data_IF_874638378162
#
_entry.id   IF_874638378162
#
_cell.length_a   1.000
_cell.length_b   1.000
_cell.length_c   1.000
_cell.angle_alpha   90.00
_cell.angle_beta   90.00
_cell.angle_gamma   90.00
#
_symmetry.space_group_name_H-M   'P 1'
#
loop_
_entity.id
_entity.type
_entity.pdbx_description
1 polymer ?
#
# COMPACT_ATOMS: atom_id res chain seq x y z
N UNK A 1 -1.98 -2.08 -9.96
CA UNK A 1 -0.59 -2.25 -8.36
C UNK A 1 -1.72 -2.33 -7.16
N UNK A 2 -2.65 -2.15 -6.67
CA UNK A 2 -3.36 -2.52 -5.53
C UNK A 2 -3.25 -3.79 -4.82
N UNK A 3 -3.63 -4.70 -6.07
CA UNK A 3 -3.94 -6.58 -6.09
C UNK A 3 -2.33 -6.97 -5.67
N UNK A 4 -1.25 -6.50 -6.45
CA UNK A 4 0.23 -7.21 -6.28
C UNK A 4 0.41 -6.56 -4.62
N UNK A 5 0.08 -5.07 -4.29
CA UNK A 5 0.83 -4.86 -2.73
C UNK A 5 0.23 -5.98 -2.35
N UNK A 6 -1.42 -5.52 -1.89
CA UNK A 6 -2.14 -6.93 -1.37
C UNK A 6 -1.67 -7.79 -1.02
N UNK A 7 -1.07 -8.56 -2.43
CA UNK A 7 -0.68 -10.13 -2.47
C UNK A 7 0.22 -9.81 -1.42
N UNK A 8 1.66 -9.21 -2.10
CA UNK A 8 3.07 -8.99 -1.12
C UNK A 8 2.81 -9.11 0.53
N UNK A 9 1.54 -8.04 0.78
CA UNK A 9 1.29 -7.63 2.09
C UNK A 9 1.20 -8.98 2.77
N UNK A 10 -0.16 -9.52 2.60
CA UNK A 10 -0.21 -10.89 3.02
C UNK A 10 0.90 -11.81 2.66
N UNK A 11 1.45 -12.47 2.09
CA UNK A 11 1.70 -13.33 1.70
C UNK A 11 3.95 -13.71 2.11
N UNK A 12 3.99 -12.79 1.73
CA UNK A 12 5.51 -12.35 2.12
C UNK A 12 5.56 -11.60 3.57
N UNK A 13 4.78 -10.41 3.99
CA UNK A 13 4.62 -9.46 5.23
C UNK A 13 3.71 -10.65 6.03
N UNK A 14 2.70 -11.51 5.98
CA UNK A 14 2.21 -12.14 6.40
C UNK A 14 1.24 -11.07 7.79
N UNK A 15 0.63 -10.10 6.64
CA UNK A 15 -0.30 -9.34 7.47
C UNK A 15 -1.58 -9.50 7.15
N UNK A 16 -3.07 -9.25 7.80
CA UNK A 16 -3.94 -8.93 7.46
C UNK A 16 -3.65 -7.56 6.62
N UNK A 17 -4.42 -7.49 5.09
CA UNK A 17 -4.89 -6.62 4.54
C UNK A 17 -6.29 -6.28 4.07
N UNK A 18 -6.45 -5.18 3.83
CA UNK A 18 -7.73 -4.66 3.46
C UNK A 18 -7.80 -4.19 1.81
N UNK A 19 -8.58 -4.19 1.24
CA UNK A 19 -8.81 -3.54 -0.23
C UNK A 19 -9.81 -3.20 -0.45
N UNK A 20 -9.73 -1.66 -0.48
CA UNK A 20 -10.48 -0.68 -0.63
C UNK A 20 -10.57 -0.11 -2.21
N UNK A 21 -11.69 -0.43 -2.66
CA UNK A 21 -12.06 0.09 -4.29
C UNK A 21 -13.65 0.38 -4.11
N UNK A 22 -13.49 1.45 -5.66
CA UNK A 22 -15.31 2.27 -5.88
C UNK A 22 -16.37 1.01 -6.09
N UNK A 23 -15.70 -0.21 -6.65
CA UNK A 23 -16.39 -0.84 -7.36
C UNK A 23 -15.96 -2.58 -6.52
N UNK A 24 -16.72 -3.59 -6.66
CA UNK A 24 -16.56 -4.66 -6.21
C UNK A 24 -16.69 -5.57 -7.05
N UNK A 25 -16.04 -5.05 -8.52
CA UNK A 25 -15.54 -5.68 -9.67
C UNK A 25 -13.98 -5.61 -9.47
N UNK A 26 -13.31 -4.06 -8.95
CA UNK A 26 -12.18 -4.23 -8.65
C UNK A 26 -11.60 -5.15 -7.60
N UNK A 27 -12.60 -5.04 -6.55
CA UNK A 27 -11.84 -6.30 -5.29
C UNK A 27 -11.64 -7.46 -6.09
N UNK A 28 -12.79 -8.00 -6.67
CA UNK A 28 -13.17 -9.23 -6.96
C UNK A 28 -11.73 -9.44 -7.97
N UNK A 29 -11.13 -8.58 -8.77
CA UNK A 29 -10.16 -8.55 -10.08
C UNK A 29 -8.95 -9.24 -8.64
N UNK A 30 -8.78 -8.21 -8.01
CA UNK A 30 -7.19 -8.14 -6.92
C UNK A 30 -7.37 -9.47 -6.29
N UNK A 31 -8.13 -9.57 -5.61
CA UNK A 31 -8.64 -11.34 -5.43
C UNK A 31 -8.54 -12.32 -5.77
N UNK A 32 -9.02 -12.36 -6.94
CA UNK A 32 -8.80 -13.33 -8.34
C UNK A 32 -7.22 -13.65 -8.64
N UNK A 33 -6.38 -11.94 -8.98
CA UNK A 33 -5.07 -12.39 -9.07
C UNK A 33 -4.12 -12.37 -7.92
N UNK A 34 -4.74 -12.43 -6.73
CA UNK A 34 -3.99 -13.27 -5.43
C UNK A 34 -4.08 -14.34 -5.86
N UNK A 35 -5.05 -14.80 -5.55
CA UNK A 35 -5.74 -16.19 -5.90
C UNK A 35 -4.94 -17.00 -7.15
N UNK A 36 -4.56 -16.21 -8.26
CA UNK A 36 -4.00 -16.95 -9.66
C UNK A 36 -2.71 -17.39 -9.22
N UNK A 37 -1.78 -16.11 -8.65
CA UNK A 37 -0.34 -16.37 -8.20
C UNK A 37 -0.10 -17.58 -6.91
N UNK A 38 -0.92 -17.52 -6.05
CA UNK A 38 -0.89 -18.60 -5.43
C UNK A 38 -1.19 -19.90 -6.10
N UNK A 39 -2.20 -19.85 -6.44
CA UNK A 39 -2.68 -21.55 -7.40
C UNK A 39 -1.43 -22.02 -7.88
N UNK A 40 -1.07 -20.54 -8.99
CA UNK A 40 0.25 -21.51 -9.37
C UNK A 40 1.50 -22.02 -8.39
N UNK A 41 1.72 -21.27 -7.48
CA UNK A 41 2.41 -21.61 -6.31
C UNK A 41 2.06 -22.99 -5.99
N UNK A 42 0.96 -23.24 -5.62
CA UNK A 42 0.41 -24.55 -5.36
C UNK A 42 0.60 -25.57 -6.25
N UNK A 43 0.37 -25.68 -7.75
CA UNK A 43 0.54 -26.21 -8.64
C UNK A 43 1.71 -26.94 -9.17
N UNK A 44 3.17 -25.70 -8.86
CA UNK A 44 3.85 -25.82 -8.83
C UNK A 44 4.94 -26.44 -7.30
N UNK A 45 4.21 -27.36 -6.45
CA UNK A 45 4.40 -27.68 -5.41
C UNK A 45 5.24 -26.85 -4.52
N UNK A 46 5.19 -25.66 -4.54
CA UNK A 46 5.90 -25.11 -3.89
C UNK A 46 5.20 -24.29 -2.28
N UNK A 47 4.01 -24.50 -2.53
CA UNK A 47 3.09 -24.60 -1.01
C UNK A 47 1.92 -25.48 -1.52
N UNK A 48 1.28 -25.58 -0.08
CA UNK A 48 0.06 -26.61 0.02
C UNK A 48 -1.20 -25.85 -0.11
N UNK A 49 -2.62 -26.60 -0.64
CA UNK A 49 -3.72 -25.79 -0.81
C UNK A 49 -4.64 -24.97 0.58
N UNK A 50 -4.00 -25.79 1.06
CA UNK A 50 -4.15 -25.27 3.03
C UNK A 50 -3.53 -24.05 3.39
N UNK A 51 -2.48 -23.98 2.83
CA UNK A 51 -1.23 -22.55 3.13
C UNK A 51 -1.93 -21.63 2.09
N UNK A 52 -2.45 -21.25 1.35
CA UNK A 52 -2.58 -20.77 -0.40
C UNK A 52 -4.19 -20.54 0.09
N UNK A 53 -5.16 -21.06 1.14
CA UNK A 53 -6.53 -20.58 1.70
C UNK A 53 -5.87 -19.67 3.03
N UNK A 54 -4.83 -19.64 4.07
CA UNK A 54 -4.54 -19.72 5.11
C UNK A 54 -3.84 -17.64 4.82
N UNK A 55 -3.26 -17.86 3.13
CA UNK A 55 -2.71 -16.52 3.13
C UNK A 55 -4.26 -15.81 2.31
N UNK A 56 -4.92 -16.45 1.11
CA UNK A 56 -6.06 -15.34 0.79
C UNK A 56 -6.75 -15.08 2.17
N UNK A 57 -7.40 -15.64 3.09
CA UNK A 57 -7.68 -15.78 4.58
C UNK A 57 -7.39 -14.05 5.08
N UNK A 58 -6.20 -13.75 4.66
CA UNK A 58 -5.64 -12.44 5.20
C UNK A 58 -6.04 -11.10 4.12
N UNK A 59 -6.45 -11.48 2.95
CA UNK A 59 -6.99 -10.37 1.94
C UNK A 59 -8.29 -10.36 2.37
N UNK A 60 -8.83 -9.49 3.00
CA UNK A 60 -10.44 -8.96 2.31
C UNK A 60 -10.63 -7.57 1.61
N UNK A 61 -11.71 -7.35 0.86
CA UNK A 61 -12.01 -6.04 0.41
C UNK A 61 -13.54 -5.74 0.78
N UNK A 62 -13.49 -4.39 0.71
CA UNK A 62 -14.59 -3.53 1.15
C UNK A 62 -14.79 -2.37 -0.11
N UNK A 63 -15.72 -1.86 0.21
CA UNK A 63 -16.44 -0.69 -1.15
C UNK A 63 -15.98 0.48 -0.72
N UNK A 64 -16.38 0.37 0.84
CA UNK A 64 -16.32 1.40 2.19
C UNK A 64 -15.41 1.60 3.34
N UNK A 65 -14.72 2.65 3.92
CA UNK A 65 -13.72 2.74 5.04
C UNK A 65 -14.16 1.90 6.46
N UNK A 66 -15.06 0.80 6.29
CA UNK A 66 -15.55 0.21 7.47
C UNK A 66 -14.78 -0.60 7.92
N UNK A 67 -13.82 -0.32 9.33
CA UNK A 67 -12.83 -0.97 9.80
C UNK A 67 -11.88 -0.81 9.82
N UNK A 68 -11.75 0.92 8.67
CA UNK A 68 -10.58 1.39 8.75
C UNK A 68 -9.60 1.76 9.90
N UNK A 69 -10.65 2.13 11.22
CA UNK A 69 -10.19 2.83 12.04
C UNK A 69 -9.33 1.96 13.05
N UNK A 70 -8.87 0.48 12.83
CA UNK A 70 -7.86 -0.45 13.63
C UNK A 70 -6.56 -0.88 12.22
N UNK A 71 -6.36 0.14 11.63
CA UNK A 71 -5.20 0.22 10.50
C UNK A 71 -3.92 1.01 10.86
N UNK A 72 -2.77 0.64 10.73
CA UNK A 72 -1.97 1.70 11.23
C UNK A 72 -1.03 1.98 9.66
N UNK A 73 -1.63 1.43 8.84
CA UNK A 73 -0.84 2.11 7.29
C UNK A 73 -1.66 1.74 6.53
N UNK A 74 -2.18 2.86 5.23
CA UNK A 74 -3.03 2.84 4.47
C UNK A 74 -2.34 3.22 3.24
N UNK A 75 -2.05 2.48 2.32
CA UNK A 75 -1.28 2.32 0.99
C UNK A 75 -2.62 2.88 -0.18
N UNK A 76 -2.55 4.00 -0.84
CA UNK A 76 -3.08 4.54 -1.83
C UNK A 76 -2.05 4.30 -3.05
N UNK A 77 -3.30 3.33 -4.12
CA UNK A 77 -2.50 2.98 -5.37
C UNK A 77 -3.66 3.40 -6.40
N UNK A 78 -3.93 4.54 -6.64
CA UNK A 78 -5.52 5.30 -7.52
C UNK A 78 -4.50 5.90 -8.70
N UNK A 79 -5.25 6.57 -9.41
CA UNK A 79 -4.71 6.98 -10.76
C UNK A 79 -3.77 8.43 -9.81
N UNK A 80 -2.79 8.66 -11.26
CA UNK A 80 -2.66 10.62 -10.80
C UNK A 80 -3.24 11.65 -10.77
N UNK A 81 -3.99 11.97 -9.76
CA UNK A 81 -5.01 13.15 -10.10
C UNK A 81 -4.43 13.50 -8.15
N UNK A 82 -3.81 15.20 -8.26
CA UNK A 82 -3.75 15.48 -7.17
C UNK A 82 -4.71 15.89 -6.63
N UNK A 83 -5.88 16.24 -7.00
CA UNK A 83 -7.57 16.75 -6.08
C UNK A 83 -7.93 15.36 -5.28
N UNK A 84 -7.73 14.27 -5.99
CA UNK A 84 -8.31 13.45 -5.83
C UNK A 84 -7.50 12.75 -4.79
N UNK A 85 -6.24 12.33 -4.72
CA UNK A 85 -5.14 11.86 -3.62
C UNK A 85 -5.44 12.93 -2.51
N UNK A 86 -5.71 14.17 -2.76
CA UNK A 86 -5.79 15.21 -1.68
C UNK A 86 -7.68 14.90 -0.60
N UNK A 87 -7.99 14.79 -1.65
CA UNK A 87 -9.28 14.39 -1.16
C UNK A 87 -9.35 12.64 -0.58
N UNK A 88 -8.19 11.49 -1.08
CA UNK A 88 -8.09 10.42 -0.03
C UNK A 88 -7.61 10.84 1.16
N UNK A 89 -6.66 11.50 1.35
CA UNK A 89 -6.21 12.10 2.27
C UNK A 89 -6.97 12.12 3.41
N UNK A 90 -7.69 13.34 3.01
CA UNK A 90 -8.74 14.06 3.95
C UNK A 90 -10.10 12.91 4.39
N UNK A 91 -10.49 11.92 3.27
CA UNK A 91 -11.00 10.08 3.74
C UNK A 91 -10.27 9.92 4.77
N UNK A 92 -9.30 9.47 4.79
CA UNK A 92 -8.18 8.50 5.50
C UNK A 92 -8.39 8.97 7.29
N UNK A 93 -7.76 10.34 6.74
CA UNK A 93 -8.33 11.33 8.32
C UNK A 93 -9.25 11.30 8.80
N UNK A 94 -10.25 11.16 8.52
CA UNK A 94 -11.69 11.22 9.01
C UNK A 94 -12.03 9.68 9.44
N UNK A 95 -11.54 8.55 8.38
CA UNK A 95 -11.90 7.41 8.86
C UNK A 95 -10.99 6.60 9.56
N UNK A 96 -10.17 6.75 9.77
CA UNK A 96 -8.66 5.81 10.21
C UNK A 96 -8.37 6.78 11.69
N UNK A 97 -7.63 5.72 12.54
CA UNK A 97 -7.05 6.00 13.85
C UNK A 97 -6.04 7.41 13.78
N UNK A 98 -5.65 8.08 14.69
CA UNK A 98 -4.94 9.20 15.19
C UNK A 98 -3.57 9.31 14.61
N UNK A 99 -2.87 7.90 14.74
CA UNK A 99 -1.72 7.27 14.48
C UNK A 99 -1.77 6.77 13.02
N UNK A 100 -2.28 6.65 11.94
CA UNK A 100 -2.80 5.95 10.79
C UNK A 100 -1.80 6.93 9.86
N UNK A 101 -0.61 6.11 9.09
CA UNK A 101 -0.01 6.77 8.21
C UNK A 101 -0.71 6.88 6.65
N UNK A 102 -0.45 7.40 5.71
CA UNK A 102 -0.93 7.30 4.53
C UNK A 102 0.40 7.29 3.55
N UNK A 103 0.36 6.18 2.72
CA UNK A 103 1.25 6.11 1.96
C UNK A 103 1.02 6.14 0.44
N UNK A 104 1.61 7.40 -0.26
CA UNK A 104 0.99 7.53 -1.63
C UNK A 104 1.60 6.73 -2.28
N UNK A 105 1.33 5.65 -3.53
CA UNK A 105 2.08 4.66 -4.47
C UNK A 105 2.14 5.75 -5.68
N UNK A 106 2.67 7.10 -5.75
CA UNK A 106 2.91 8.10 -6.83
C UNK A 106 3.54 7.66 -7.64
N UNK A 107 3.96 8.04 -8.88
CA UNK A 107 5.55 8.16 -9.38
C UNK A 107 5.77 9.79 -9.78
N UNK A 108 4.66 10.62 -9.86
CA UNK A 108 4.98 11.61 -10.66
C UNK A 108 4.43 13.18 -9.62
N UNK A 109 3.86 12.76 -8.97
CA UNK A 109 2.98 14.20 -7.99
C UNK A 109 4.35 14.30 -7.03
N UNK A 110 4.80 15.16 -6.56
CA UNK A 110 5.24 15.25 -5.47
C UNK A 110 4.42 15.48 -3.59
N UNK A 111 5.12 14.57 -2.80
CA UNK A 111 4.76 13.92 -2.09
C UNK A 111 3.87 15.39 -1.22
N UNK A 112 4.47 16.28 -0.77
CA UNK A 112 4.14 17.41 -0.47
C UNK A 112 3.28 18.06 -0.93
N UNK A 113 2.69 17.80 -2.19
CA UNK A 113 1.56 18.69 -2.73
C UNK A 113 0.33 17.78 -2.63
N UNK A 114 0.56 16.41 -2.15
CA UNK A 114 -0.53 15.83 -2.28
C UNK A 114 -0.41 15.95 -0.06
N UNK A 115 0.48 16.27 0.30
CA UNK A 115 -0.03 16.63 1.95
C UNK A 115 -0.37 17.91 2.26
N UNK A 116 -0.53 19.24 1.26
CA UNK A 116 -0.79 20.30 1.89
C UNK A 116 -1.85 20.28 2.31
N UNK A 117 -2.99 19.77 1.75
CA UNK A 117 -4.25 19.72 2.49
C UNK A 117 -4.37 18.82 3.91
N UNK A 118 -3.49 18.31 4.24
CA UNK A 118 -3.35 16.89 5.48
C UNK A 118 -3.76 17.69 6.68
N UNK A 119 -4.68 17.16 7.62
CA UNK A 119 -4.55 18.10 8.66
C UNK A 119 -3.43 17.38 9.33
N UNK A 120 -2.67 16.11 9.33
CA UNK A 120 -1.47 15.22 9.70
C UNK A 120 -0.58 15.15 8.48
N UNK A 121 0.46 16.31 8.07
CA UNK A 121 1.34 16.06 7.03
C UNK A 121 2.23 15.17 7.27
N UNK A 122 2.51 15.15 9.17
CA UNK A 122 3.96 14.41 9.08
C UNK A 122 3.46 13.16 9.17
N UNK A 123 2.50 12.28 9.09
CA UNK A 123 1.78 11.00 8.81
C UNK A 123 1.43 11.09 7.41
N UNK A 124 1.62 11.99 6.16
CA UNK A 124 1.64 11.76 5.05
C UNK A 124 3.18 11.10 4.23
N UNK A 125 3.11 10.06 3.46
CA UNK A 125 4.52 9.41 2.71
C UNK A 125 4.47 8.93 1.36
N UNK A 126 5.85 9.32 0.82
CA UNK A 126 5.49 8.15 -0.60
C UNK A 126 5.86 7.01 -0.30
N UNK A 127 5.31 6.17 -0.80
CA UNK A 127 5.72 4.46 -0.70
C UNK A 127 5.53 4.31 -2.37
N UNK A 128 6.42 4.17 -3.08
CA UNK A 128 6.34 3.83 -4.73
C UNK A 128 6.81 2.49 -4.80
N UNK A 129 6.04 1.68 -5.38
CA UNK A 129 6.18 0.03 -5.89
C UNK A 129 6.43 0.32 -7.25
N UNK A 130 7.86 -0.68 -7.71
CA UNK A 130 7.76 -0.96 -9.26
C UNK A 130 6.77 -2.05 -9.52
N UNK A 131 6.22 -1.79 -10.65
CA UNK A 131 5.13 -3.45 -11.46
C UNK A 131 6.66 -4.14 -12.07
N UNK A 132 6.66 -5.65 -12.25
CA UNK A 132 5.11 -5.95 -11.36
C UNK A 132 6.13 -6.00 -9.78
N UNK A 133 4.52 -5.61 -9.19
CA UNK A 133 4.96 -5.41 -7.45
C UNK A 133 5.47 -7.28 -6.88
N UNK A 134 5.39 -8.02 -7.37
CA UNK A 134 5.56 -9.10 -6.97
C UNK A 134 6.86 -10.01 -7.24
N UNK A 135 7.54 -9.19 -7.98
CA UNK A 135 8.84 -9.61 -8.93
C UNK A 135 10.03 -8.82 -8.14
N UNK A 136 9.73 -7.02 -8.38
CA UNK A 136 10.68 -6.13 -8.49
C UNK A 136 10.74 -6.09 -6.56
N UNK A 137 12.51 -6.18 -6.15
CA UNK A 137 12.82 -6.30 -4.89
C UNK A 137 12.53 -4.79 -4.08
N UNK A 138 12.84 -3.86 -5.23
CA UNK A 138 12.77 -2.41 -4.41
C UNK A 138 11.42 -1.82 -4.41
N UNK A 139 11.47 -0.90 -3.33
CA UNK A 139 10.51 0.12 -3.08
C UNK A 139 11.19 1.26 -2.78
N UNK A 140 10.35 2.72 -3.03
CA UNK A 140 11.14 3.85 -2.66
C UNK A 140 10.38 4.42 -1.36
N UNK A 141 10.49 5.39 -0.85
CA UNK A 141 10.53 5.75 0.49
C UNK A 141 10.77 7.20 0.53
N UNK A 142 9.20 7.83 0.15
CA UNK A 142 9.36 9.32 -0.30
C UNK A 142 8.79 10.64 1.01
N UNK A 143 10.00 10.94 1.88
CA UNK A 143 9.55 11.78 2.83
C UNK A 143 9.55 12.96 2.26
N UNK A 144 8.78 13.57 2.63
CA UNK A 144 8.42 15.01 2.38
C UNK A 144 8.91 16.34 3.66
N UNK A 145 8.93 17.42 3.25
CA UNK A 145 9.38 18.16 4.56
C UNK A 145 9.27 17.96 5.79
N UNK A 146 7.82 17.88 5.87
CA UNK A 146 6.99 17.22 7.83
C UNK A 146 6.95 16.33 7.74
N UNK A 147 7.52 15.32 7.10
CA UNK A 147 6.88 13.76 7.17
C UNK A 147 7.84 13.35 8.58
N UNK A 148 7.33 12.80 9.48
CA UNK A 148 7.95 12.51 10.74
C UNK A 148 9.17 11.03 10.73
N UNK A 149 10.10 11.04 11.41
CA UNK A 149 10.96 10.05 11.53
C UNK A 149 10.35 8.76 11.93
N UNK A 150 9.36 8.82 12.67
CA UNK A 150 8.63 7.34 12.86
C UNK A 150 7.82 7.23 11.29
N UNK A 151 7.22 7.79 11.31
CA UNK A 151 6.46 7.91 9.88
C UNK A 151 7.57 6.82 9.24
N UNK A 152 8.39 7.31 8.55
CA UNK A 152 9.56 6.98 7.83
C UNK A 152 10.37 5.57 8.27
N UNK A 153 10.77 5.39 9.24
CA UNK A 153 10.66 4.21 10.06
C UNK A 153 9.96 2.48 9.92
N UNK A 154 8.81 3.65 10.21
CA UNK A 154 7.53 2.22 9.91
C UNK A 154 6.88 1.69 8.87
N UNK A 155 7.07 2.86 7.95
CA UNK A 155 6.98 1.93 6.44
C UNK A 155 8.27 1.86 6.04
N UNK A 156 9.65 2.07 6.42
CA UNK A 156 10.62 1.37 5.99
C UNK A 156 10.41 -0.08 6.57
N UNK A 157 10.05 -0.32 7.67
CA UNK A 157 9.62 -1.56 8.32
C UNK A 157 8.94 -2.60 7.99
N UNK A 158 7.97 -1.79 7.30
CA UNK A 158 6.81 -2.66 6.28
C UNK A 158 7.29 -3.17 5.03
N UNK A 159 8.06 -2.27 4.73
CA UNK A 159 8.52 -2.70 3.25
C UNK A 159 9.66 -3.73 3.23
N UNK A 160 10.59 -3.55 4.32
CA UNK A 160 11.46 -5.15 4.62
C UNK A 160 10.29 -6.19 5.24
N UNK A 161 9.48 -5.89 5.87
CA UNK A 161 8.41 -7.27 6.46
C UNK A 161 8.22 -7.73 4.45
N UNK A 162 7.49 -7.45 3.90
CA UNK A 162 7.23 -7.12 2.59
C UNK A 162 7.97 -7.96 1.79
N UNK A 163 8.94 -8.36 2.43
CA UNK A 163 10.69 -8.73 1.66
C UNK A 163 10.58 -7.54 0.18
N UNK A 164 10.94 -6.63 0.45
CA UNK A 164 11.43 -5.36 -0.22
C UNK A 164 12.48 -4.68 0.50
N UNK A 165 13.55 -4.13 -0.21
CA UNK A 165 14.38 -3.40 -0.06
C UNK A 165 14.06 -2.04 -0.38
N UNK A 166 13.83 -1.20 0.75
CA UNK A 166 13.55 -0.22 0.64
C UNK A 166 14.53 1.12 0.52
N UNK A 167 14.46 1.97 -0.26
CA UNK A 167 15.41 2.77 -0.68
C UNK A 167 14.49 4.58 -0.02
N UNK A 168 15.47 5.45 0.71
CA UNK A 168 14.94 6.67 0.92
C UNK A 168 15.28 7.51 -0.07
N UNK A 169 14.01 8.39 -0.60
CA UNK A 169 14.45 8.82 -1.70
C UNK A 169 14.47 10.52 -1.09
N UNK A 170 14.76 11.44 -1.82
CA UNK A 170 14.19 12.61 -1.43
C UNK A 170 13.08 13.44 -2.36
N UNK A 171 11.72 13.76 -1.74
CA UNK A 171 10.98 14.71 -2.83
C UNK A 171 11.34 15.52 -3.95
N UNK A 172 11.72 14.88 -5.27
CA UNK A 172 11.81 15.90 -6.40
C UNK A 172 11.11 15.15 -7.16
N UNK A 173 10.15 16.27 -8.33
CA UNK A 173 9.56 15.48 -9.43
C UNK A 173 10.65 14.87 -10.31
N UNK A 174 9.83 13.25 -10.30
CA UNK A 174 10.22 12.12 -11.62
C UNK A 174 11.34 10.96 -10.95
N UNK A 175 11.20 10.66 -9.69
CA UNK A 175 12.30 10.24 -8.71
C UNK A 175 13.06 9.08 -9.74
N UNK A 176 14.35 9.14 -9.40
CA UNK A 176 15.46 8.87 -9.10
C UNK A 176 16.45 9.62 -8.68
N UNK A 177 17.13 9.98 -8.12
CA UNK A 177 18.49 10.61 -7.44
C UNK A 177 19.61 9.89 -7.67
#
# INVERSE_FOLDING_TARGET
>A
MGGGIAWVTACKGGLPVRIKDINTQGINHALKYSWDLLETKVRRRHIKASERDKQLALISGSTDYRGFSHRDLVIEAVFEDLPLKQQMVAEVEQNCAAHTIFASNTSSLPIGDIAANAARPEQVIGLHFFSPVEKMPLVEVIPHASTSAQTIATTVKLAKKQGKTPIVVSDKAGFLC
#
